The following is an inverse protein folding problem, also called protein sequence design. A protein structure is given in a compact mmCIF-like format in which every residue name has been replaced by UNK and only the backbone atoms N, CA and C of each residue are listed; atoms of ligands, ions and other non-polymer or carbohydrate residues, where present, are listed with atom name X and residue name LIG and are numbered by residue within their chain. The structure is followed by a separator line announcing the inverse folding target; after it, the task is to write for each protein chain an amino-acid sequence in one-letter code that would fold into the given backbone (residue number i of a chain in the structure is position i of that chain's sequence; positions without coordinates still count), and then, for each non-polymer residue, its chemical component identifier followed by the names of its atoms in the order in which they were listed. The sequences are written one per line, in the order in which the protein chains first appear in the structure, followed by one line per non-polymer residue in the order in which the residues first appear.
data_IF_271765667148
#
_entry.id   IF_271765667148
#
_cell.length_a   1.000
_cell.length_b   1.000
_cell.length_c   1.000
_cell.angle_alpha   90.00
_cell.angle_beta   90.00
_cell.angle_gamma   90.00
#
_symmetry.space_group_name_H-M   'P 1'
#
loop_
_entity.id
_entity.type
_entity.pdbx_description
1 polymer ?
#
# COMPACT_ATOMS: atom_id res chain seq x y z
N UNK A 1 21.79 18.94 -13.43
CA UNK A 1 22.51 18.84 -11.97
C UNK A 1 22.30 19.91 -10.88
N UNK A 2 21.23 18.94 -10.16
CA UNK A 2 21.21 19.06 -9.17
C UNK A 2 20.81 17.73 -7.93
N UNK A 3 21.47 16.84 -7.97
CA UNK A 3 21.28 16.06 -7.02
C UNK A 3 22.49 16.43 -5.80
N UNK A 4 23.36 17.38 -5.52
CA UNK A 4 24.44 17.37 -4.85
C UNK A 4 24.27 18.04 -3.66
N UNK A 5 22.70 17.88 -2.80
CA UNK A 5 23.31 18.25 -1.60
C UNK A 5 21.85 17.35 -1.20
N UNK A 6 22.21 16.27 -0.32
CA UNK A 6 21.07 15.91 0.86
C UNK A 6 21.29 16.87 2.01
N UNK A 7 20.02 16.95 2.09
CA UNK A 7 19.49 17.98 3.51
C UNK A 7 20.29 17.75 4.51
N UNK A 8 21.25 17.87 5.21
CA UNK A 8 21.73 17.43 6.39
C UNK A 8 20.76 17.88 7.54
N UNK A 9 20.38 17.14 8.58
CA UNK A 9 19.86 17.84 9.32
C UNK A 9 20.23 16.93 11.06
N UNK A 10 21.19 16.77 11.05
CA UNK A 10 22.27 16.86 11.87
C UNK A 10 23.59 16.65 11.55
N UNK A 11 24.78 17.95 11.93
CA UNK A 11 25.75 18.00 11.27
C UNK A 11 26.41 17.00 11.93
N UNK A 12 27.51 16.28 11.17
CA UNK A 12 28.64 15.53 11.97
C UNK A 12 29.39 16.48 13.49
N UNK A 13 29.99 17.51 13.57
CA UNK A 13 29.91 17.94 14.43
C UNK A 13 28.91 18.31 15.74
N UNK A 14 27.67 18.55 15.24
CA UNK A 14 26.61 18.50 16.19
C UNK A 14 26.34 16.85 16.62
N UNK A 15 26.60 16.01 16.10
CA UNK A 15 26.49 14.80 16.28
C UNK A 15 27.34 14.70 17.42
N UNK A 16 28.64 14.49 16.96
CA UNK A 16 29.42 14.21 18.15
C UNK A 16 29.79 14.86 19.65
N UNK A 17 29.34 16.00 19.19
CA UNK A 17 28.98 17.06 20.55
C UNK A 17 27.92 16.83 21.18
N UNK A 18 27.05 16.19 20.87
CA UNK A 18 25.48 15.43 21.26
C UNK A 18 25.84 14.28 21.88
N UNK A 19 25.98 12.90 21.24
CA UNK A 19 26.36 11.99 21.48
C UNK A 19 27.23 11.68 23.09
N UNK A 20 27.99 12.48 23.36
CA UNK A 20 28.36 12.27 24.65
C UNK A 20 29.73 11.06 25.02
N UNK A 21 30.14 11.01 23.63
CA UNK A 21 31.32 9.91 23.30
C UNK A 21 32.55 10.82 22.61
N UNK A 22 34.02 10.24 23.21
CA UNK A 22 34.86 11.47 22.16
C UNK A 22 35.61 10.63 20.88
N UNK A 23 35.59 11.63 19.87
CA UNK A 23 36.30 10.82 18.11
C UNK A 23 36.32 9.69 18.37
N UNK A 24 37.42 9.10 18.97
CA UNK A 24 38.39 7.83 18.62
C UNK A 24 37.17 6.62 19.48
N UNK A 25 35.88 7.21 20.51
CA UNK A 25 35.71 6.10 21.02
C UNK A 25 34.30 5.76 20.04
N UNK A 26 34.11 6.82 19.20
CA UNK A 26 33.32 6.39 17.92
C UNK A 26 33.45 4.90 17.21
N UNK A 27 32.17 3.99 16.91
CA UNK A 27 32.24 2.98 16.58
C UNK A 27 31.20 2.78 15.16
N UNK A 28 31.02 1.75 14.47
CA UNK A 28 30.63 1.61 13.19
C UNK A 28 28.81 1.57 13.60
N UNK A 29 28.77 1.49 14.72
CA UNK A 29 27.31 1.33 15.52
C UNK A 29 26.69 3.03 15.23
N UNK A 30 27.48 3.75 15.74
CA UNK A 30 27.58 5.45 16.19
C UNK A 30 26.94 5.53 14.85
N UNK A 31 28.26 4.70 13.95
CA UNK A 31 28.22 5.88 12.36
C UNK A 31 27.29 5.28 11.34
N UNK A 32 26.39 4.05 12.19
CA UNK A 32 25.58 3.88 11.17
C UNK A 32 24.52 4.73 11.82
N UNK A 33 23.85 4.79 13.09
CA UNK A 33 22.79 5.97 13.66
C UNK A 33 22.75 7.40 13.31
N UNK A 34 24.11 7.76 13.06
CA UNK A 34 24.23 8.85 12.51
C UNK A 34 23.95 8.95 10.93
N UNK A 35 24.14 8.33 9.78
CA UNK A 35 23.82 7.80 8.97
C UNK A 35 22.12 7.93 8.41
N UNK A 36 21.35 6.80 9.40
CA UNK A 36 20.13 6.89 9.69
C UNK A 36 19.57 7.91 10.15
N UNK A 37 19.44 8.64 10.87
CA UNK A 37 18.86 10.19 11.52
C UNK A 37 18.97 10.41 10.17
N UNK A 38 19.83 10.94 9.91
CA UNK A 38 19.78 12.17 8.36
C UNK A 38 19.09 11.01 7.23
N UNK A 39 19.19 10.09 7.09
CA UNK A 39 18.50 9.45 6.09
C UNK A 39 17.10 9.30 6.29
N UNK A 40 16.37 9.23 7.90
CA UNK A 40 15.13 8.98 8.25
C UNK A 40 14.35 10.69 7.96
N UNK A 41 15.00 11.60 8.69
CA UNK A 41 14.85 12.56 8.75
C UNK A 41 14.91 13.43 6.90
N UNK A 42 15.90 13.20 6.03
CA UNK A 42 15.27 13.51 4.39
C UNK A 42 14.21 12.42 3.96
N UNK A 43 13.55 11.52 4.19
CA UNK A 43 12.13 11.07 3.93
C UNK A 43 11.52 11.18 4.78
N UNK A 44 11.37 11.83 5.63
CA UNK A 44 10.12 12.17 6.47
C UNK A 44 9.95 13.77 5.81
N UNK A 45 10.61 14.73 5.55
CA UNK A 45 10.92 15.83 5.02
C UNK A 45 10.24 15.94 3.37
N UNK A 46 10.75 15.14 2.73
CA UNK A 46 10.47 15.38 1.28
C UNK A 46 9.14 13.80 0.92
N UNK A 47 9.10 12.99 1.56
CA UNK A 47 7.79 11.96 1.48
C UNK A 47 6.38 11.69 2.35
N UNK A 48 6.91 11.99 3.65
CA UNK A 48 5.64 12.11 4.72
C UNK A 48 4.86 13.71 4.81
N UNK A 49 5.87 14.66 5.03
CA UNK A 49 5.98 15.92 5.43
C UNK A 49 5.42 16.85 4.15
N UNK A 50 4.69 15.90 2.72
CA UNK A 50 4.22 16.75 1.65
C UNK A 50 3.48 18.09 2.54
N UNK A 51 3.21 18.95 0.94
CA UNK A 51 2.62 20.24 0.99
C UNK A 51 0.87 20.02 1.42
N UNK A 52 0.56 19.04 1.27
CA UNK A 52 -1.18 18.14 1.99
C UNK A 52 -0.95 18.32 3.14
N UNK A 53 0.10 17.81 3.84
CA UNK A 53 0.11 17.16 4.83
C UNK A 53 0.62 19.03 6.08
N UNK A 54 1.12 19.89 5.52
CA UNK A 54 0.98 21.46 6.37
C UNK A 54 -0.06 21.35 7.61
N UNK A 55 -1.12 20.93 7.25
CA UNK A 55 -2.10 21.34 8.37
C UNK A 55 -2.31 20.13 9.49
N UNK A 56 -1.92 18.82 9.26
CA UNK A 56 -1.77 17.87 10.27
C UNK A 56 -1.09 18.17 11.59
N UNK A 57 -1.68 17.65 12.55
CA UNK A 57 -1.01 18.37 13.62
C UNK A 57 0.17 17.81 14.46
N UNK A 58 0.42 16.82 13.23
CA UNK A 58 1.79 15.78 13.42
C UNK A 58 2.78 16.55 12.68
N UNK A 59 2.61 17.72 11.64
CA UNK A 59 3.61 18.50 10.88
C UNK A 59 4.84 18.89 11.81
N UNK A 60 5.85 18.62 11.40
CA UNK A 60 7.07 18.76 11.81
C UNK A 60 7.74 20.48 11.48
N UNK A 61 8.37 21.11 12.01
CA UNK A 61 9.03 22.01 11.07
C UNK A 61 10.65 21.51 11.20
N UNK A 62 11.58 21.97 10.53
CA UNK A 62 12.87 21.77 10.22
C UNK A 62 13.58 21.06 12.06
N UNK A 63 13.83 22.18 13.08
CA UNK A 63 14.16 21.89 14.27
C UNK A 63 13.45 20.57 14.88
N UNK A 64 12.37 20.37 15.35
CA UNK A 64 11.41 19.06 15.64
C UNK A 64 11.46 17.54 15.03
N UNK A 65 11.61 18.01 13.62
CA UNK A 65 12.04 17.01 12.71
C UNK A 65 13.41 16.13 13.08
N UNK A 66 14.89 17.53 13.37
CA UNK A 66 15.49 16.86 13.47
C UNK A 66 16.06 16.21 14.67
N UNK A 67 14.69 16.48 15.90
CA UNK A 67 15.02 15.97 17.40
C UNK A 67 14.63 14.93 17.39
N UNK A 68 13.24 14.77 16.57
CA UNK A 68 12.27 13.38 16.57
C UNK A 68 13.81 12.38 15.82
N UNK A 69 14.47 12.65 14.55
CA UNK A 69 14.93 11.85 14.21
C UNK A 69 16.44 11.35 15.20
N UNK A 70 16.93 12.39 16.10
CA UNK A 70 17.51 12.01 16.87
C UNK A 70 17.28 11.34 17.93
N UNK A 71 16.10 11.00 18.43
CA UNK A 71 15.21 10.76 19.49
C UNK A 71 15.37 8.95 19.16
N UNK A 72 15.03 9.09 18.03
CA UNK A 72 14.75 7.76 16.96
C UNK A 72 15.78 7.00 17.29
N UNK A 73 17.06 7.65 16.84
CA UNK A 73 18.67 7.43 16.30
C UNK A 73 19.01 6.93 17.95
N UNK A 74 19.11 7.28 18.72
CA UNK A 74 19.31 7.15 20.48
C UNK A 74 18.58 5.75 20.93
N UNK A 75 17.05 5.80 20.72
CA UNK A 75 16.25 4.72 20.81
C UNK A 75 17.20 3.54 20.19
N UNK A 76 17.09 3.64 18.74
CA UNK A 76 17.70 2.29 18.10
C UNK A 76 18.88 1.89 18.33
N UNK A 77 19.61 2.57 19.01
CA UNK A 77 21.47 2.42 19.03
C UNK A 77 20.90 1.78 20.85
N UNK A 78 20.23 2.40 21.40
CA UNK A 78 20.05 1.55 23.08
C UNK A 78 19.53 -0.04 22.74
N UNK A 79 18.49 -0.16 21.76
CA UNK A 79 17.52 -1.21 21.34
C UNK A 79 18.93 -2.26 20.65
N UNK A 80 19.57 -1.67 19.84
CA UNK A 80 20.42 -2.63 19.39
C UNK A 80 21.51 -2.92 20.01
N UNK A 81 22.32 -2.28 20.95
CA UNK A 81 23.02 -2.15 21.84
C UNK A 81 22.65 -3.82 22.87
N UNK A 82 21.27 -3.35 23.80
CA UNK A 82 21.13 -4.30 24.53
C UNK A 82 20.34 -5.33 23.80
N UNK A 83 19.57 -5.49 23.45
CA UNK A 83 18.45 -6.30 23.10
C UNK A 83 18.89 -7.41 21.76
N UNK A 84 20.12 -6.38 20.44
CA UNK A 84 20.18 -7.32 19.62
C UNK A 84 21.60 -7.91 20.07
N UNK A 85 22.85 -7.12 19.78
CA UNK A 85 24.29 -7.31 19.90
C UNK A 85 24.57 -8.04 21.60
N UNK A 86 24.07 -7.52 22.73
CA UNK A 86 24.67 -7.65 24.11
C UNK A 86 23.83 -9.43 24.36
N UNK A 87 23.09 -9.89 23.56
CA UNK A 87 22.57 -11.13 23.71
C UNK A 87 21.01 -11.86 23.32
N UNK A 88 20.83 -11.34 21.59
CA UNK A 88 19.76 -11.77 20.95
C UNK A 88 19.81 -12.95 20.70
N UNK A 89 19.06 -14.00 20.58
CA UNK A 89 18.78 -15.23 20.63
C UNK A 89 19.10 -15.29 18.66
N UNK A 90 18.05 -14.34 18.28
CA UNK A 90 17.53 -14.29 17.14
C UNK A 90 19.12 -13.37 15.81
N UNK A 91 19.63 -12.93 16.59
CA UNK A 91 20.83 -11.70 15.87
C UNK A 91 20.16 -11.40 14.32
N UNK A 92 18.74 -10.87 14.37
CA UNK A 92 17.72 -10.39 13.63
C UNK A 92 18.64 -8.96 12.53
N UNK A 93 19.16 -8.27 13.45
CA UNK A 93 19.93 -7.10 12.42
C UNK A 93 20.99 -7.93 11.39
N UNK A 94 21.81 -8.86 11.58
CA UNK A 94 22.89 -9.12 11.28
C UNK A 94 22.79 -10.38 10.12
N UNK A 95 21.21 -10.60 9.43
CA UNK A 95 20.94 -11.97 8.85
C UNK A 95 19.24 -11.55 8.62
N UNK A 96 19.10 -10.90 7.90
CA UNK A 96 17.75 -10.01 8.24
C UNK A 96 16.38 -11.29 7.45
N UNK A 97 17.07 -11.93 6.07
CA UNK A 97 16.64 -12.76 5.52
C UNK A 97 16.53 -14.28 5.66
N UNK A 98 17.28 -14.50 7.05
CA UNK A 98 17.29 -16.18 7.13
C UNK A 98 15.87 -15.85 8.18
N UNK A 99 15.53 -17.21 7.56
CA UNK A 99 14.37 -17.83 8.34
C UNK A 99 14.16 -18.33 9.82
N UNK A 100 13.70 -18.07 10.61
CA UNK A 100 13.36 -18.65 12.11
C UNK A 100 13.04 -19.89 12.19
N UNK A 101 14.07 -20.72 12.37
CA UNK A 101 13.49 -21.95 12.82
C UNK A 101 13.41 -22.62 14.59
N UNK A 102 11.98 -22.53 14.50
CA UNK A 102 11.29 -22.51 15.75
C UNK A 102 12.35 -23.80 16.95
N UNK A 103 12.73 -24.83 16.33
CA UNK A 103 13.13 -25.83 16.83
C UNK A 103 14.79 -25.65 17.71
N UNK A 104 15.13 -24.54 17.11
CA UNK A 104 16.50 -23.78 17.69
C UNK A 104 16.27 -23.22 19.00
N UNK A 105 15.26 -23.25 19.32
CA UNK A 105 14.91 -22.33 20.22
C UNK A 105 14.29 -23.15 21.37
N UNK A 106 14.10 -24.68 21.15
CA UNK A 106 13.34 -24.91 22.37
C UNK A 106 13.29 -25.64 23.50
N UNK A 107 14.85 -24.86 24.23
CA UNK A 107 15.14 -24.73 25.48
C UNK A 107 15.01 -23.01 25.84
N UNK A 108 14.46 -22.39 24.86
CA UNK A 108 13.57 -20.60 25.54
C UNK A 108 12.06 -20.81 25.52
N UNK A 109 11.39 -20.69 26.53
CA UNK A 109 9.85 -21.47 26.27
C UNK A 109 9.38 -19.52 26.03
N UNK A 110 10.20 -18.87 26.43
CA UNK A 110 9.76 -17.06 25.98
C UNK A 110 9.65 -17.45 24.33
N UNK A 111 10.97 -17.56 24.11
CA UNK A 111 10.99 -17.27 22.37
C UNK A 111 10.35 -18.05 21.58
N UNK A 112 9.75 -19.52 22.13
CA UNK A 112 8.98 -20.05 21.44
C UNK A 112 7.61 -19.65 21.29
N UNK A 113 7.07 -19.43 22.91
CA UNK A 113 5.61 -18.50 22.63
C UNK A 113 5.83 -17.06 21.59
N UNK A 114 6.54 -16.57 21.85
CA UNK A 114 6.33 -15.11 20.54
C UNK A 114 6.73 -15.58 19.35
N UNK A 115 7.58 -16.39 18.91
CA UNK A 115 7.70 -17.27 17.40
C UNK A 115 6.29 -17.80 17.29
N UNK A 116 5.68 -18.47 18.14
CA UNK A 116 4.32 -19.04 17.91
C UNK A 116 3.31 -18.54 18.12
N UNK A 117 3.38 -16.94 18.20
CA UNK A 117 2.67 -15.48 18.30
C UNK A 117 2.55 -15.14 16.92
N UNK A 118 3.88 -14.89 16.92
CA UNK A 118 4.35 -13.92 15.79
C UNK A 118 3.46 -14.88 14.03
N UNK A 119 4.00 -16.13 14.08
CA UNK A 119 3.51 -16.76 12.92
C UNK A 119 1.87 -17.26 13.07
N UNK A 120 1.30 -17.06 14.13
CA UNK A 120 -0.09 -16.86 13.91
C UNK A 120 -0.43 -16.04 13.17
N UNK A 121 -0.14 -14.82 13.05
CA UNK A 121 -0.66 -14.11 12.35
C UNK A 121 -0.05 -13.92 11.04
N UNK A 122 0.58 -14.55 10.56
CA UNK A 122 1.66 -14.88 9.21
C UNK A 122 1.32 -16.09 8.19
N UNK A 123 0.81 -16.09 7.36
CA UNK A 123 0.47 -16.97 6.22
C UNK A 123 2.30 -17.99 5.69
N UNK A 124 3.05 -17.98 6.31
CA UNK A 124 4.38 -19.12 5.92
C UNK A 124 4.76 -19.00 6.81
N UNK A 125 6.33 -19.31 6.71
CA UNK A 125 7.67 -19.14 7.83
C UNK A 125 8.08 -18.18 8.08
N UNK A 126 8.14 -17.98 9.65
CA UNK A 126 8.66 -16.74 9.73
C UNK A 126 10.01 -16.34 9.53
N UNK A 127 10.45 -15.24 9.10
CA UNK A 127 11.75 -14.19 8.64
C UNK A 127 12.11 -13.72 9.87
N UNK A 128 13.54 -13.28 9.67
CA UNK A 128 14.28 -12.81 10.85
C UNK A 128 13.71 -11.18 10.62
N UNK A 129 13.46 -10.45 9.35
CA UNK A 129 13.12 -9.23 9.52
C UNK A 129 11.72 -8.94 9.82
N UNK A 130 11.35 -9.77 10.05
CA UNK A 130 9.88 -10.02 10.61
C UNK A 130 9.86 -9.43 12.42
N UNK A 131 10.60 -10.17 12.47
CA UNK A 131 10.73 -9.73 13.99
C UNK A 131 11.41 -8.67 14.13
N UNK A 132 12.22 -8.32 13.76
CA UNK A 132 13.06 -6.77 13.73
C UNK A 132 11.99 -5.90 13.34
N UNK A 133 10.93 -5.68 12.71
CA UNK A 133 10.40 -4.77 12.59
C UNK A 133 9.32 -4.59 13.39
N UNK A 134 8.63 -5.93 14.05
CA UNK A 134 7.98 -5.50 14.91
C UNK A 134 8.70 -4.91 16.67
N UNK A 135 9.72 -5.73 16.57
CA UNK A 135 10.64 -4.82 17.94
C UNK A 135 10.72 -3.28 17.53
N UNK A 136 11.72 -3.09 16.13
CA UNK A 136 11.73 -1.49 16.57
C UNK A 136 10.61 -0.54 16.36
N UNK A 137 8.99 -1.56 15.79
CA UNK A 137 7.78 -0.68 15.63
C UNK A 137 7.53 -0.09 17.06
N UNK A 138 7.65 -1.51 18.02
CA UNK A 138 6.79 -1.09 19.25
C UNK A 138 8.32 -0.75 20.77
N UNK A 139 9.47 -0.92 20.04
CA UNK A 139 10.01 -0.62 21.30
C UNK A 139 11.19 0.43 20.90
N UNK A 140 11.26 1.20 19.75
CA UNK A 140 11.75 2.36 18.71
C UNK A 140 10.52 3.19 18.77
N UNK A 141 9.92 3.10 17.60
CA UNK A 141 9.59 3.58 16.95
C UNK A 141 7.96 4.10 17.75
N UNK A 142 7.12 3.87 18.31
CA UNK A 142 6.14 3.99 18.75
C UNK A 142 6.27 4.68 20.61
N UNK A 143 7.10 3.85 21.10
CA UNK A 143 7.46 4.74 22.37
C UNK A 143 7.52 6.37 22.15
N UNK A 144 9.38 6.54 21.01
CA UNK A 144 9.94 7.75 20.49
C UNK A 144 8.50 8.36 20.16
N UNK A 145 7.76 8.11 19.56
CA UNK A 145 6.56 9.17 18.62
C UNK A 145 5.90 9.54 19.99
N UNK A 146 5.09 8.77 20.88
CA UNK A 146 4.56 9.00 22.15
C UNK A 146 4.98 9.74 22.81
N UNK A 147 6.48 9.45 23.32
CA UNK A 147 7.02 10.49 24.20
C UNK A 147 7.44 12.08 23.70
N UNK A 148 8.19 12.06 22.27
CA UNK A 148 8.03 13.35 21.24
C UNK A 148 7.25 13.99 21.43
N UNK A 149 5.73 13.57 20.61
CA UNK A 149 4.40 13.97 20.78
C UNK A 149 3.81 14.88 21.98
N UNK A 150 3.97 14.26 23.03
CA UNK A 150 3.39 14.07 24.36
C UNK A 150 4.70 15.49 25.32
N UNK A 151 5.73 15.08 25.22
CA UNK A 151 6.92 15.56 26.33
C UNK A 151 7.31 17.13 25.28
N UNK A 152 7.53 17.15 23.67
CA UNK A 152 8.35 18.25 23.26
C UNK A 152 7.06 19.04 22.87
N UNK A 153 5.89 18.36 22.23
CA UNK A 153 4.81 19.41 21.42
C UNK A 153 3.42 19.46 22.44
N UNK A 154 3.28 18.76 23.35
CA UNK A 154 2.50 18.83 23.98
C UNK A 154 1.19 18.61 23.27
N UNK A 155 1.30 17.56 22.31
CA UNK A 155 0.26 16.53 21.52
C UNK A 155 -0.15 15.76 22.54
N UNK A 156 -1.24 14.76 22.89
CA UNK A 156 -1.53 13.73 23.28
C UNK A 156 -2.38 13.08 22.46
N UNK A 157 -1.66 11.74 22.24
CA UNK A 157 -2.24 11.05 21.28
C UNK A 157 -2.57 9.56 21.77
N UNK A 158 -3.88 9.02 21.54
CA UNK A 158 -4.21 7.62 21.72
C UNK A 158 -3.70 6.23 20.61
N UNK A 159 -3.04 5.24 21.55
CA UNK A 159 -2.86 4.73 20.75
C UNK A 159 -3.61 3.93 19.66
N UNK A 160 -4.56 4.15 19.32
CA UNK A 160 -4.97 4.33 18.04
C UNK A 160 -5.81 5.51 17.28
N UNK A 161 -4.43 6.30 17.39
CA UNK A 161 -4.58 7.02 16.34
C UNK A 161 -4.19 7.03 14.71
N UNK A 162 -5.01 6.96 13.57
CA UNK A 162 -4.35 6.73 12.54
C UNK A 162 -3.15 7.32 11.58
N UNK A 163 -3.32 8.69 12.31
CA UNK A 163 -2.38 9.30 11.68
C UNK A 163 -0.98 8.82 12.29
N UNK A 164 -0.79 8.60 13.74
CA UNK A 164 0.05 8.40 14.15
C UNK A 164 0.57 7.16 14.08
N UNK A 165 0.13 6.13 13.77
CA UNK A 165 -0.07 4.88 12.93
C UNK A 165 0.78 4.99 12.16
N UNK A 166 0.35 5.53 10.77
CA UNK A 166 0.75 5.93 9.39
C UNK A 166 2.06 6.56 9.77
N UNK A 167 2.57 7.33 10.29
CA UNK A 167 3.74 7.86 10.58
C UNK A 167 4.70 6.57 11.16
N UNK A 168 3.98 5.96 12.15
CA UNK A 168 4.85 4.83 12.72
C UNK A 168 5.29 3.85 11.67
N UNK A 169 4.30 3.32 10.87
CA UNK A 169 4.25 2.24 9.21
C UNK A 169 5.68 2.96 8.75
N UNK A 170 5.71 4.26 8.34
CA UNK A 170 6.43 5.07 7.44
C UNK A 170 8.23 4.89 7.68
N UNK A 171 8.37 5.29 9.44
CA UNK A 171 9.43 5.38 9.70
C UNK A 171 9.90 4.28 10.23
N UNK A 172 9.34 2.83 10.28
CA UNK A 172 9.04 1.47 10.07
C UNK A 172 10.25 1.10 8.90
N UNK A 173 9.51 1.32 8.04
CA UNK A 173 9.87 1.10 6.61
C UNK A 173 10.94 1.65 5.82
N UNK A 174 11.20 3.00 6.63
CA UNK A 174 12.39 3.48 6.07
C UNK A 174 13.73 3.27 7.19
N UNK A 175 13.52 2.80 8.07
CA UNK A 175 14.65 2.18 9.28
C UNK A 175 14.89 0.67 8.45
N UNK A 176 13.95 -0.31 8.36
CA UNK A 176 14.08 -1.33 7.70
C UNK A 176 15.16 -1.29 6.22
N UNK A 177 14.42 -0.48 5.72
CA UNK A 177 14.72 -0.43 4.43
C UNK A 177 16.79 0.29 4.21
N UNK A 178 16.75 1.14 5.22
CA UNK A 178 17.83 1.67 5.30
C UNK A 178 19.17 0.52 6.09
N UNK A 179 18.45 -0.05 7.27
CA UNK A 179 18.97 -0.93 7.67
C UNK A 179 19.54 -2.64 6.46
N UNK A 180 18.42 -2.60 5.76
CA UNK A 180 18.54 -3.43 4.60
C UNK A 180 19.62 -3.22 3.67
N UNK A 181 19.57 -2.15 2.93
CA UNK A 181 20.45 -1.90 1.76
C UNK A 181 21.53 -1.15 2.27
N UNK A 182 21.87 -0.26 3.25
CA UNK A 182 22.78 0.83 3.52
C UNK A 182 23.44 0.14 4.76
N UNK A 183 22.77 -0.40 5.54
CA UNK A 183 23.24 -0.77 7.26
C UNK A 183 23.65 -1.60 7.70
N UNK A 184 24.09 -2.66 6.75
CA UNK A 184 24.35 -4.41 6.90
C UNK A 184 25.83 -4.39 7.35
N UNK A 185 26.80 -3.24 6.49
CA UNK A 185 28.15 -3.41 6.13
C UNK A 185 28.49 -3.53 7.35
N UNK A 186 27.55 -2.34 7.96
CA UNK A 186 28.43 -1.62 9.80
C UNK A 186 27.80 -2.14 10.80
N UNK A 187 26.55 -3.05 10.98
CA UNK A 187 26.26 -3.76 11.90
C UNK A 187 26.49 -5.30 12.09
N UNK A 188 27.36 -5.82 10.85
CA UNK A 188 27.88 -6.86 11.03
C UNK A 188 29.50 -6.70 11.91
N UNK A 189 30.13 -5.27 12.17
CA UNK A 189 31.14 -4.85 12.97
C UNK A 189 30.79 -3.79 13.95
N UNK A 190 29.54 -3.74 14.83
CA UNK A 190 28.77 -2.43 15.43
C UNK A 190 30.01 -2.10 16.33
N UNK A 191 31.34 -2.66 16.82
CA UNK A 191 31.92 -2.14 17.66
C UNK A 191 33.29 -2.02 17.28
N UNK A 192 33.49 -2.15 15.84
CA UNK A 192 34.87 -1.93 15.32
C UNK A 192 34.78 -0.35 15.01
N UNK A 193 36.04 0.49 15.52
CA UNK A 193 36.28 1.71 15.23
C UNK A 193 35.67 2.73 13.79
N UNK A 194 34.51 3.42 13.88
CA UNK A 194 34.67 4.15 12.98
C UNK A 194 34.89 5.91 12.75
N UNK A 195 35.81 5.87 13.88
CA UNK A 195 37.16 7.08 13.51
C UNK A 195 37.10 7.68 12.14
N UNK A 196 37.83 6.46 11.80
CA UNK A 196 38.50 6.83 10.03
C UNK A 196 37.36 7.60 9.14
N UNK A 197 36.10 7.01 9.56
CA UNK A 197 34.69 7.53 8.77
C UNK A 197 34.55 9.01 9.35
N UNK A 198 34.66 9.45 10.65
CA UNK A 198 34.21 10.27 11.08
C UNK A 198 35.07 11.60 10.74
N UNK A 199 36.50 11.14 11.21
CA UNK A 199 37.20 12.09 10.63
C UNK A 199 36.93 12.57 9.21
N UNK A 200 36.87 11.57 8.13
CA UNK A 200 37.11 11.87 6.88
C UNK A 200 35.35 12.77 6.32
N UNK A 201 34.09 12.77 7.54
CA UNK A 201 33.13 13.96 7.18
C UNK A 201 33.40 14.94 8.14
N UNK A 202 34.28 14.96 8.78
CA UNK A 202 34.51 16.55 9.61
C UNK A 202 35.68 17.17 8.31
N UNK A 203 36.41 16.26 7.57
CA UNK A 203 37.38 16.94 6.76
C UNK A 203 36.26 17.89 5.96
N UNK A 204 35.43 17.13 5.22
CA UNK A 204 34.34 17.72 4.55
C UNK A 204 33.50 19.02 4.91
N UNK A 205 33.01 18.64 5.90
CA UNK A 205 32.83 19.75 6.11
C UNK A 205 33.67 21.19 6.65
N UNK A 206 34.17 20.41 7.01
CA UNK A 206 36.00 21.84 7.29
C UNK A 206 36.24 22.21 5.48
N UNK A 207 36.26 21.72 4.90
CA UNK A 207 35.88 22.31 3.62
C UNK A 207 34.70 23.11 2.77
N UNK A 208 33.57 22.97 3.34
CA UNK A 208 32.64 23.50 2.98
C UNK A 208 32.86 24.96 4.23
N UNK A 209 32.80 25.04 5.05
CA UNK A 209 32.78 26.14 6.10
C UNK A 209 34.31 26.80 5.43
N UNK A 210 35.06 26.28 4.85
CA UNK A 210 36.70 27.11 4.53
C UNK A 210 36.24 28.56 3.03
N UNK A 211 35.34 27.94 2.14
CA UNK A 211 34.90 28.33 0.69
C UNK A 211 34.02 29.46 0.89
N UNK A 212 32.67 30.01 1.44
CA UNK A 212 32.03 30.19 1.83
C UNK A 212 32.20 32.20 2.19
N UNK A 213 33.52 32.30 1.84
CA UNK A 213 33.32 34.06 1.88
C UNK A 213 32.82 34.27 0.42
N UNK A 214 31.52 34.65 0.42
CA UNK A 214 30.57 34.78 -0.59
C UNK A 214 31.16 36.27 -1.11
N UNK A 215 32.15 36.25 -2.24
CA UNK A 215 32.54 37.96 -2.63
C UNK A 215 30.84 38.26 -3.53
N UNK A 216 30.65 39.31 -2.60
CA UNK A 216 29.79 40.00 -3.41
C UNK A 216 29.86 40.50 -4.88
N UNK A 217 30.22 39.81 -5.88
CA UNK A 217 30.25 40.56 -7.06
C UNK A 217 28.69 40.20 -7.36
N UNK A 218 27.89 41.28 -7.85
CA UNK A 218 26.48 41.38 -8.18
C UNK A 218 26.77 41.70 -9.98
N UNK A 219 26.45 40.18 -10.45
CA UNK A 219 26.36 39.61 -11.52
C UNK A 219 24.95 39.46 -11.69
N UNK A 220 24.05 40.83 -12.67
CA UNK A 220 22.62 40.73 -12.59
C UNK A 220 22.40 39.41 -13.48
N UNK A 221 21.59 38.74 -12.78
CA UNK A 221 20.75 37.27 -13.28
C UNK A 221 20.12 37.76 -15.13
N UNK A 222 20.86 37.74 -15.92
CA UNK A 222 20.13 37.91 -17.39
C UNK A 222 19.45 36.16 -17.56
N UNK A 223 18.63 36.57 -17.31
CA UNK A 223 17.35 35.42 -17.45
C UNK A 223 17.66 34.68 -19.31
N UNK A 224 18.63 33.63 -19.32
CA UNK A 224 18.54 32.78 -20.14
C UNK A 224 17.17 31.94 -20.33
N UNK A 225 16.14 31.55 -21.05
CA UNK A 225 15.13 30.90 -21.05
C UNK A 225 16.26 29.26 -21.48
N UNK A 226 16.44 29.09 -20.54
CA UNK A 226 16.61 27.01 -20.45
C UNK A 226 15.36 26.43 -20.35
N UNK A 227 15.02 26.06 -21.37
CA UNK A 227 13.71 24.95 -22.11
C UNK A 227 14.28 23.83 -21.29
N UNK A 228 14.18 23.68 -19.93
CA UNK A 228 14.87 22.13 -19.71
C UNK A 228 13.18 21.56 -19.22
N UNK A 229 13.32 20.62 -20.27
CA UNK A 229 12.02 20.02 -20.17
C UNK A 229 11.89 18.83 -19.22
N UNK A 230 10.64 19.78 -18.39
CA UNK A 230 10.23 18.43 -17.38
C UNK A 230 9.88 17.25 -17.69
N UNK A 231 10.79 16.24 -18.11
CA UNK A 231 10.43 14.92 -18.84
C UNK A 231 10.05 14.11 -17.69
N UNK A 232 8.63 13.99 -17.77
CA UNK A 232 8.47 12.45 -16.58
C UNK A 232 8.81 11.21 -17.23
N UNK A 233 10.00 10.64 -15.63
CA UNK A 233 10.46 9.33 -16.10
C UNK A 233 9.49 8.43 -16.30
N UNK A 234 9.66 8.07 -17.20
CA UNK A 234 8.65 7.03 -17.96
C UNK A 234 9.46 5.46 -17.41
N UNK A 235 8.62 5.30 -16.69
CA UNK A 235 8.53 3.84 -16.47
C UNK A 235 7.45 2.94 -16.58
N UNK A 236 7.13 1.71 -17.68
CA UNK A 236 6.53 0.95 -17.98
C UNK A 236 5.67 0.20 -17.51
N UNK A 237 4.43 0.28 -16.73
CA UNK A 237 3.33 -0.61 -16.37
C UNK A 237 3.54 -1.91 -16.25
N UNK A 238 4.18 -2.76 -17.50
CA UNK A 238 4.75 -4.15 -17.56
C UNK A 238 5.91 -4.80 -16.72
N UNK A 239 6.99 -3.83 -17.29
CA UNK A 239 7.79 -4.20 -16.06
C UNK A 239 7.72 -3.74 -14.59
N UNK A 240 6.83 -2.59 -14.46
CA UNK A 240 6.99 -2.64 -12.52
C UNK A 240 5.81 -3.62 -12.16
N UNK A 241 5.14 -4.23 -12.76
CA UNK A 241 4.16 -5.24 -12.45
C UNK A 241 5.25 -6.72 -12.53
N UNK A 242 6.27 -7.11 -13.42
CA UNK A 242 7.11 -8.00 -13.57
C UNK A 242 8.10 -7.69 -11.79
N UNK A 243 8.51 -6.70 -11.90
CA UNK A 243 9.48 -6.17 -10.71
C UNK A 243 8.76 -6.47 -9.68
N UNK A 244 7.50 -6.47 -9.62
CA UNK A 244 6.51 -6.46 -8.41
C UNK A 244 6.57 -8.16 -7.96
N UNK A 245 6.47 -8.77 -9.02
CA UNK A 245 6.50 -10.61 -9.32
C UNK A 245 7.57 -10.92 -8.64
N UNK A 246 8.89 -10.23 -8.66
CA UNK A 246 9.96 -11.20 -9.00
C UNK A 246 10.60 -10.29 -7.13
N UNK A 247 10.32 -9.39 -6.83
CA UNK A 247 10.62 -9.28 -5.31
C UNK A 247 9.48 -9.83 -4.14
N UNK A 248 8.54 -10.21 -4.30
CA UNK A 248 8.14 -11.39 -3.83
C UNK A 248 8.32 -12.78 -4.00
N UNK A 249 9.05 -13.31 -5.29
CA UNK A 249 9.30 -14.71 -5.49
C UNK A 249 10.50 -14.69 -4.32
N UNK A 250 11.40 -13.81 -4.30
CA UNK A 250 12.69 -13.67 -3.29
C UNK A 250 11.97 -13.88 -1.73
N UNK A 251 10.75 -13.35 -1.22
CA UNK A 251 10.12 -13.48 -0.14
C UNK A 251 9.35 -14.66 0.09
N UNK A 252 8.19 -15.21 -0.76
CA UNK A 252 7.65 -16.37 -0.57
C UNK A 252 7.16 -17.00 -1.78
N UNK A 253 8.06 -18.09 -1.79
CA UNK A 253 7.73 -18.48 -3.18
C UNK A 253 6.57 -19.58 -3.59
N UNK A 254 5.91 -20.26 -2.11
CA UNK A 254 4.70 -20.99 -2.23
C UNK A 254 3.74 -20.22 -2.52
N UNK A 255 3.44 -18.69 -2.60
CA UNK A 255 2.46 -17.96 -3.06
C UNK A 255 2.27 -17.43 -4.42
N UNK A 256 3.74 -17.87 -4.92
CA UNK A 256 3.76 -17.50 -6.49
C UNK A 256 2.81 -17.64 -7.77
N UNK A 257 2.36 -18.91 -7.45
CA UNK A 257 1.44 -19.27 -8.44
C UNK A 257 0.02 -18.42 -8.29
N UNK A 258 -0.37 -18.36 -7.38
CA UNK A 258 -1.84 -17.45 -7.61
C UNK A 258 -1.47 -16.09 -7.82
N UNK A 259 -0.61 -15.16 -7.45
CA UNK A 259 -0.27 -13.63 -7.46
C UNK A 259 0.35 -13.36 -8.76
N UNK A 260 1.13 -14.34 -9.29
CA UNK A 260 1.21 -14.16 -10.87
C UNK A 260 0.09 -14.05 -12.05
N UNK A 261 -0.59 -14.77 -11.53
CA UNK A 261 -2.23 -14.67 -12.02
C UNK A 261 -2.81 -13.67 -12.00
N UNK A 262 -3.20 -13.25 -11.03
CA UNK A 262 -3.58 -12.23 -10.15
C UNK A 262 -3.32 -10.78 -11.16
N UNK A 263 -1.83 -10.36 -11.34
CA UNK A 263 -1.36 -9.48 -11.44
C UNK A 263 -1.20 -9.56 -12.95
N UNK A 264 -1.04 -10.55 -13.63
CA UNK A 264 -1.10 -10.49 -15.11
C UNK A 264 -2.93 -10.42 -15.26
N UNK A 265 -3.96 -10.84 -14.95
CA UNK A 265 -5.40 -10.19 -14.98
C UNK A 265 -5.34 -8.58 -14.48
N UNK A 266 -4.74 -7.89 -13.69
CA UNK A 266 -4.78 -6.64 -13.92
C UNK A 266 -3.77 -6.41 -14.88
N UNK A 267 -2.69 -6.19 -15.26
CA UNK A 267 -1.45 -5.85 -16.16
C UNK A 267 -2.53 -6.11 -17.75
N UNK A 268 -3.28 -7.13 -18.00
CA UNK A 268 -4.35 -7.05 -19.17
C UNK A 268 -5.70 -6.19 -18.93
N UNK A 269 -6.14 -5.77 -17.76
CA UNK A 269 -7.17 -4.77 -17.58
C UNK A 269 -6.37 -3.40 -18.10
N UNK A 270 -5.08 -2.93 -17.54
CA UNK A 270 -4.14 -1.75 -17.39
C UNK A 270 -4.10 -1.29 -18.75
N UNK A 271 -3.34 -2.12 -19.74
CA UNK A 271 -3.21 -2.01 -21.21
C UNK A 271 -4.13 -2.22 -22.21
N UNK A 272 -4.82 -2.89 -21.73
CA UNK A 272 -6.13 -3.18 -23.04
C UNK A 272 -7.32 -2.34 -22.43
N UNK A 273 -7.96 -1.87 -21.65
CA UNK A 273 -9.06 -1.18 -20.94
C UNK A 273 -8.85 0.12 -20.67
N UNK A 274 -7.57 0.13 -19.47
CA UNK A 274 -7.64 1.51 -18.73
C UNK A 274 -6.82 2.33 -19.49
N UNK A 275 -5.87 1.59 -20.77
CA UNK A 275 -4.75 2.57 -21.56
C UNK A 275 -3.85 3.02 -20.48
N UNK A 276 -3.36 2.42 -19.61
CA UNK A 276 -2.33 2.63 -18.84
C UNK A 276 -1.01 1.89 -18.98
N UNK A 277 0.07 2.94 -19.90
CA UNK A 277 1.35 2.07 -20.24
C UNK A 277 2.43 2.75 -19.11
N UNK A 278 2.33 3.73 -18.04
CA UNK A 278 3.23 4.11 -17.22
C UNK A 278 2.60 4.02 -16.08
N UNK A 279 3.54 3.82 -15.16
CA UNK A 279 3.30 3.74 -14.12
C UNK A 279 2.71 5.02 -12.95
N UNK A 280 3.12 6.30 -13.69
CA UNK A 280 2.47 7.26 -13.17
C UNK A 280 1.20 7.61 -13.89
N UNK A 281 0.95 6.87 -14.79
CA UNK A 281 -0.26 7.36 -15.53
C UNK A 281 -1.76 6.43 -14.53
N UNK A 282 -0.98 5.55 -13.67
CA UNK A 282 -1.71 5.25 -12.85
C UNK A 282 -2.77 5.73 -11.81
N UNK A 283 -3.82 5.32 -11.49
CA UNK A 283 -4.87 5.84 -11.00
C UNK A 283 -5.49 5.13 -9.70
N UNK A 284 -6.09 5.74 -8.54
CA UNK A 284 -7.05 5.25 -8.02
C UNK A 284 -8.47 4.69 -8.47
N UNK A 285 -9.08 5.31 -9.30
CA UNK A 285 -9.77 5.22 -10.06
C UNK A 285 -9.62 3.83 -11.00
N UNK A 286 -8.59 3.51 -11.34
CA UNK A 286 -8.33 2.41 -12.23
C UNK A 286 -8.23 1.17 -11.13
N UNK A 287 -8.02 1.16 -10.20
CA UNK A 287 -7.81 0.32 -9.01
C UNK A 287 -8.77 -0.58 -8.84
N UNK A 288 -10.03 0.17 -8.77
CA UNK A 288 -11.40 0.62 -8.48
C UNK A 288 -12.04 0.12 -9.42
N UNK A 289 -12.07 0.18 -10.58
CA UNK A 289 -12.59 -0.25 -11.54
C UNK A 289 -12.45 -1.20 -11.86
N UNK A 290 -11.00 -1.83 -12.19
CA UNK A 290 -10.65 -3.27 -12.22
C UNK A 290 -11.29 -4.36 -11.42
N UNK A 291 -11.34 -3.98 -9.71
CA UNK A 291 -11.50 -4.91 -8.88
C UNK A 291 -13.41 -4.76 -8.93
N UNK A 292 -13.93 -3.61 -8.98
CA UNK A 292 -15.38 -3.49 -8.84
C UNK A 292 -16.19 -3.68 -9.94
N UNK A 293 -15.70 -3.50 -11.33
CA UNK A 293 -16.51 -3.77 -12.65
C UNK A 293 -15.56 -4.79 -13.55
N UNK A 294 -14.23 -4.97 -13.68
CA UNK A 294 -13.60 -5.67 -14.93
C UNK A 294 -13.73 -7.07 -14.45
N UNK A 295 -13.01 -7.24 -13.03
CA UNK A 295 -13.39 -8.23 -12.29
C UNK A 295 -14.64 -9.35 -12.32
N UNK A 296 -15.61 -8.67 -12.51
CA UNK A 296 -17.05 -9.40 -11.95
C UNK A 296 -17.29 -9.78 -13.60
N UNK A 297 -16.33 -9.67 -14.58
CA UNK A 297 -16.55 -10.10 -16.51
C UNK A 297 -15.71 -11.02 -16.81
N UNK A 298 -14.72 -11.28 -15.74
CA UNK A 298 -13.64 -12.13 -15.92
C UNK A 298 -14.31 -13.24 -15.06
N UNK A 299 -14.20 -13.30 -13.75
CA UNK A 299 -14.77 -14.42 -12.83
C UNK A 299 -15.96 -14.80 -13.00
N UNK A 300 -16.74 -14.50 -14.72
CA UNK A 300 -18.08 -15.34 -14.76
C UNK A 300 -17.73 -17.06 -14.85
N UNK A 301 -18.57 -17.54 -14.21
CA UNK A 301 -18.39 -19.10 -14.51
C UNK A 301 -17.59 -19.48 -13.63
N UNK A 302 -16.34 -19.05 -12.60
CA UNK A 302 -15.41 -19.55 -11.86
C UNK A 302 -15.85 -19.47 -10.51
N UNK A 303 -15.08 -19.83 -9.15
CA UNK A 303 -14.54 -20.03 -8.16
C UNK A 303 -14.24 -18.65 -7.39
N UNK A 304 -15.88 -18.10 -6.87
CA UNK A 304 -15.95 -16.95 -5.91
C UNK A 304 -14.53 -17.03 -4.72
N UNK A 305 -14.21 -17.76 -4.58
CA UNK A 305 -13.07 -17.42 -3.68
C UNK A 305 -11.85 -17.39 -4.19
N UNK A 306 -11.63 -17.66 -5.33
CA UNK A 306 -9.99 -17.09 -6.17
C UNK A 306 -10.56 -15.62 -5.99
N UNK A 307 -11.45 -14.84 -6.28
CA UNK A 307 -11.50 -13.33 -6.00
C UNK A 307 -11.07 -12.69 -4.97
N UNK A 308 -10.90 -13.71 -3.42
CA UNK A 308 -10.09 -13.08 -2.30
C UNK A 308 -8.62 -13.40 -2.55
N UNK A 309 -8.32 -13.82 -3.47
CA UNK A 309 -6.68 -13.65 -3.61
C UNK A 309 -6.35 -12.53 -4.92
N UNK A 310 -6.78 -12.45 -5.67
CA UNK A 310 -7.03 -11.11 -5.97
C UNK A 310 -6.63 -9.93 -5.00
N UNK A 311 -7.87 -9.56 -4.11
CA UNK A 311 -7.61 -8.64 -3.27
C UNK A 311 -6.60 -8.22 -2.47
N UNK A 312 -6.42 -9.35 -1.86
CA UNK A 312 -4.72 -9.85 -1.21
C UNK A 312 -3.59 -9.25 -2.26
N UNK A 313 -3.59 -9.85 -3.35
CA UNK A 313 -2.15 -9.51 -4.39
C UNK A 313 -2.46 -8.13 -4.35
N UNK A 314 -3.91 -7.47 -4.86
CA UNK A 314 -3.68 -5.73 -5.14
C UNK A 314 -3.71 -5.31 -3.63
N UNK A 315 -3.81 -5.32 -2.49
CA UNK A 315 -3.10 -4.79 -1.40
C UNK A 315 -1.93 -4.76 -1.44
N UNK A 316 -1.23 -5.87 -1.59
CA UNK A 316 0.45 -6.14 -1.75
C UNK A 316 0.93 -4.90 -2.59
N UNK A 317 0.04 -5.33 -3.37
CA UNK A 317 0.72 -4.09 -4.57
C UNK A 317 1.00 -2.66 -4.55
N UNK A 318 -0.25 -2.15 -4.04
CA UNK A 318 -0.25 -0.85 -3.68
C UNK A 318 0.47 -0.21 -2.47
N UNK A 319 0.62 -1.57 -1.45
CA UNK A 319 1.82 -0.95 -0.43
C UNK A 319 2.94 -1.22 -1.65
N UNK A 320 3.02 -2.06 -1.72
CA UNK A 320 4.86 -2.14 -2.53
C UNK A 320 5.30 -1.20 -3.47
N UNK A 321 3.79 -0.36 -4.57
CA UNK A 321 3.71 0.80 -5.20
C UNK A 321 4.23 1.91 -4.17
N UNK A 322 3.45 1.91 -3.49
CA UNK A 322 3.89 3.19 -2.38
C UNK A 322 5.65 3.06 -2.18
N UNK A 323 6.03 2.13 -1.61
CA UNK A 323 7.57 1.91 -0.93
C UNK A 323 8.36 2.31 -2.22
N UNK A 324 8.19 1.68 -3.60
CA UNK A 324 9.26 1.68 -4.66
C UNK A 324 9.03 3.03 -5.81
N UNK A 325 7.83 3.75 -5.50
CA UNK A 325 7.23 4.93 -6.14
C UNK A 325 6.81 6.21 -5.69
N UNK A 326 6.46 6.16 -4.78
CA UNK A 326 5.94 7.33 -3.62
C UNK A 326 4.42 7.29 -4.02
N UNK A 327 3.76 6.63 -4.74
CA UNK A 327 2.42 6.65 -5.27
C UNK A 327 1.35 6.24 -4.45
N UNK A 328 1.11 7.08 -3.39
CA UNK A 328 0.08 6.51 -2.59
C UNK A 328 -1.92 6.21 -3.17
N UNK A 329 -1.81 5.21 -3.57
CA UNK A 329 -3.06 4.66 -3.45
C UNK A 329 -4.11 4.05 -2.21
N UNK A 330 -2.68 4.02 -0.83
CA UNK A 330 -3.53 3.49 -0.39
C UNK A 330 -4.75 3.65 0.90
N UNK A 331 -4.88 5.15 1.00
CA UNK A 331 -6.08 5.68 1.69
C UNK A 331 -7.26 5.70 0.68
N UNK A 332 -7.26 6.01 -0.75
CA UNK A 332 -7.95 5.45 -1.00
C UNK A 332 -8.45 3.79 -1.86
N UNK A 333 -7.21 3.07 -1.68
CA UNK A 333 -8.07 1.90 -1.49
C UNK A 333 -8.56 1.41 0.28
N UNK A 334 -8.29 1.76 0.39
CA UNK A 334 -8.65 1.70 2.06
C UNK A 334 -10.42 1.80 2.25
N UNK A 335 -10.88 2.82 1.47
CA UNK A 335 -11.70 3.45 1.63
C UNK A 335 -13.14 2.87 1.07
N UNK A 336 -12.64 2.13 -0.55
CA UNK A 336 -13.23 1.08 -0.87
C UNK A 336 -13.05 -0.44 -0.78
N UNK A 337 -12.13 -0.73 -0.20
CA UNK A 337 -11.55 -2.15 -0.22
C UNK A 337 -12.57 -3.26 0.65
N UNK A 338 -13.26 -2.51 2.09
CA UNK A 338 -13.67 -3.61 2.64
C UNK A 338 -15.43 -3.61 1.86
N UNK A 339 -16.03 -2.02 1.48
CA UNK A 339 -17.19 -2.75 0.58
C UNK A 339 -16.74 -3.41 -0.71
N UNK A 340 -15.87 -3.29 -1.29
CA UNK A 340 -15.48 -4.08 -2.61
C UNK A 340 -15.52 -5.86 -2.56
N UNK A 341 -14.74 -5.95 -1.41
CA UNK A 341 -13.95 -7.31 -1.21
C UNK A 341 -15.39 -7.75 -0.62
N UNK A 342 -16.05 -7.44 0.10
CA UNK A 342 -17.91 -7.63 0.15
C UNK A 342 -18.93 -8.00 -0.83
N UNK A 343 -19.00 -6.55 -1.49
CA UNK A 343 -19.64 -7.47 -2.44
C UNK A 343 -19.63 -7.45 -3.84
N UNK A 344 -18.23 -7.53 -4.14
CA UNK A 344 -17.84 -8.38 -5.46
C UNK A 344 -18.51 -9.98 -5.65
N UNK A 345 -17.41 -10.42 -4.47
CA UNK A 345 -17.74 -12.13 -4.20
C UNK A 345 -19.37 -12.45 -4.26
N UNK A 346 -20.15 -11.43 -3.14
CA UNK A 346 -22.09 -11.82 -4.05
C UNK A 346 -22.27 -11.37 -4.63
N UNK A 347 -21.96 -10.49 -5.64
CA UNK A 347 -22.63 -10.24 -7.06
C UNK A 347 -22.10 -11.73 -7.98
N UNK A 348 -21.22 -11.85 -8.11
CA UNK A 348 -20.75 -12.94 -8.32
C UNK A 348 -21.04 -14.55 -8.73
N UNK A 349 -21.45 -14.38 -7.23
CA UNK A 349 -22.21 -15.75 -6.52
C UNK A 349 -23.47 -15.90 -7.39
N UNK A 350 -24.12 -14.24 -6.97
CA UNK A 350 -25.12 -14.25 -7.71
C UNK A 350 -25.94 -14.19 -9.08
N UNK A 351 -24.58 -14.18 -9.94
CA UNK A 351 -24.63 -13.81 -11.69
C UNK A 351 -24.70 -15.74 -11.65
N UNK A 352 -23.44 -16.15 -10.98
CA UNK A 352 -23.46 -17.72 -11.09
C UNK A 352 -24.50 -18.26 -11.10
N UNK A 353 -25.22 -18.02 -9.67
CA UNK A 353 -26.35 -18.88 -9.59
C UNK A 353 -27.27 -18.54 -10.45
N UNK A 354 -27.52 -17.58 -11.00
CA UNK A 354 -28.68 -16.90 -12.29
C UNK A 354 -28.07 -18.22 -13.36
N UNK A 355 -26.85 -18.21 -13.91
CA UNK A 355 -26.76 -18.49 -15.51
C UNK A 355 -26.53 -20.13 -14.94
N UNK A 356 -26.87 -20.78 -13.60
CA UNK A 356 -26.69 -21.88 -13.58
C UNK A 356 -28.19 -22.56 -13.63
N UNK A 357 -29.28 -21.62 -13.86
CA UNK A 357 -30.75 -21.67 -14.00
C UNK A 357 -31.37 -21.14 -14.81
N UNK A 358 -30.17 -20.74 -15.77
CA UNK A 358 -30.70 -19.97 -16.68
C UNK A 358 -31.44 -20.40 -18.22
N UNK A 359 -32.45 -20.17 -18.24
CA UNK A 359 -33.27 -21.65 -19.43
C UNK A 359 -32.61 -20.85 -20.93
N UNK A 360 -31.34 -20.77 -21.46
CA UNK A 360 -30.96 -20.25 -22.96
C UNK A 360 -32.26 -20.53 -24.26
N UNK A 361 -33.19 -21.78 -23.97
CA UNK A 361 -34.03 -21.83 -25.13
C UNK A 361 -35.24 -20.68 -24.91
N UNK A 362 -35.29 -20.24 -23.75
CA UNK A 362 -36.38 -19.42 -24.27
C UNK A 362 -35.86 -17.69 -24.26
N UNK A 363 -34.62 -17.93 -23.86
CA UNK A 363 -33.93 -16.78 -24.79
C UNK A 363 -33.38 -16.73 -26.38
N UNK A 364 -33.03 -17.66 -26.54
CA UNK A 364 -33.28 -17.78 -28.54
C UNK A 364 -34.43 -17.78 -28.80
N UNK A 365 -35.02 -17.86 -28.58
CA UNK A 365 -37.30 -17.46 -28.90
C UNK A 365 -37.51 -16.74 -28.88
N UNK A 366 -37.11 -15.59 -27.92
CA UNK A 366 -37.39 -14.19 -27.72
C UNK A 366 -36.98 -13.14 -28.31
N UNK A 367 -35.50 -13.74 -28.45
CA UNK A 367 -34.08 -12.35 -28.72
C UNK A 367 -34.21 -11.55 -30.29
N UNK A 368 -35.39 -12.63 -31.24
CA UNK A 368 -35.29 -11.84 -32.35
C UNK A 368 -36.98 -12.15 -32.85
N UNK A 369 -37.72 -11.65 -31.74
CA UNK A 369 -39.27 -11.74 -31.73
C UNK A 369 -39.65 -10.43 -32.12
N UNK A 370 -40.08 -9.54 -33.40
CA UNK A 370 -40.43 -8.40 -33.47
C UNK A 370 -41.83 -8.14 -32.80
N UNK A 371 -42.33 -9.16 -32.01
CA UNK A 371 -43.93 -8.72 -31.29
C UNK A 371 -43.43 -8.80 -29.93
N UNK A 372 -42.83 -8.65 -29.61
CA UNK A 372 -42.80 -8.69 -27.99
C UNK A 372 -41.62 -7.25 -27.91
N UNK A 373 -41.94 -6.61 -26.58
CA UNK A 373 -41.77 -5.48 -26.54
C UNK A 373 -40.27 -5.85 -25.57
N UNK A 374 -38.82 -5.14 -26.07
CA UNK A 374 -37.56 -5.60 -25.50
C UNK A 374 -37.29 -4.45 -25.01
N UNK A 375 -36.39 -4.27 -23.93
CA UNK A 375 -35.06 -3.13 -23.21
C UNK A 375 -33.94 -3.72 -23.38
N UNK A 376 -32.88 -3.03 -23.65
CA UNK A 376 -31.37 -4.06 -23.00
C UNK A 376 -30.77 -2.82 -22.37
N UNK A 377 -30.09 -2.54 -21.28
CA UNK A 377 -29.47 -1.66 -20.66
C UNK A 377 -28.88 -2.01 -19.31
N UNK A 378 -28.25 -1.10 -18.74
CA UNK A 378 -28.11 -1.35 -17.00
C UNK A 378 -29.14 -0.36 -15.95
N UNK A 379 -29.78 -1.47 -15.56
CA UNK A 379 -30.66 -1.18 -14.42
C UNK A 379 -30.03 -1.27 -12.97
N UNK A 380 -30.34 0.17 -12.04
CA UNK A 380 -29.96 -0.07 -10.81
C UNK A 380 -30.91 -1.08 -10.16
N UNK A 381 -30.87 -1.55 -9.08
CA UNK A 381 -32.39 -1.64 -8.46
C UNK A 381 -32.51 -1.08 -7.41
N UNK A 382 -33.91 -0.41 -7.09
CA UNK A 382 -34.23 0.28 -6.22
C UNK A 382 -34.85 -0.38 -5.50
N UNK A 383 -35.79 -1.55 -5.03
CA UNK A 383 -36.60 -1.95 -4.44
C UNK A 383 -36.66 -3.20 -4.69
N UNK A 384 -36.42 -4.45 -3.65
CA UNK A 384 -37.16 -5.41 -3.90
C UNK A 384 -38.02 -5.69 -2.83
N UNK A 385 -39.09 -6.71 -3.82
CA UNK A 385 -40.84 -6.98 -3.25
C UNK A 385 -40.81 -8.29 -2.98
N UNK A 386 -41.18 -9.25 -2.21
CA UNK A 386 -41.57 -10.46 -2.15
C UNK A 386 -40.14 -11.36 -2.39
N UNK A 387 -39.47 -12.06 -1.29
CA UNK A 387 -38.54 -12.99 -1.57
C UNK A 387 -39.52 -14.33 -1.98
N UNK A 388 -40.78 -14.39 -2.20
CA UNK A 388 -41.26 -15.76 -2.96
C UNK A 388 -41.49 -14.93 -4.25
N UNK A 389 -41.97 -14.09 -4.19
CA UNK A 389 -42.77 -13.65 -5.73
C UNK A 389 -41.34 -12.84 -6.72
N UNK A 390 -40.39 -12.85 -6.31
CA UNK A 390 -39.24 -12.17 -6.31
C UNK A 390 -39.43 -11.22 -7.46
N UNK A 391 -40.21 -10.09 -7.17
CA UNK A 391 -40.33 -8.69 -8.21
C UNK A 391 -39.34 -7.78 -7.60
N UNK A 392 -39.31 -6.81 -8.48
CA UNK A 392 -38.18 -5.88 -7.75
C UNK A 392 -38.34 -4.39 -9.07
N UNK A 393 -38.20 -3.18 -8.31
CA UNK A 393 -38.30 -1.96 -9.34
C UNK A 393 -36.55 -1.56 -9.55
N UNK A 394 -36.98 -1.12 -10.65
CA UNK A 394 -35.56 -0.90 -11.33
C UNK A 394 -35.82 0.27 -11.56
N UNK A 395 -34.23 1.12 -12.18
CA UNK A 395 -34.14 2.26 -12.71
C UNK A 395 -33.17 2.09 -13.82
N UNK A 396 -33.04 2.53 -14.74
CA UNK A 396 -32.44 2.48 -15.83
C UNK A 396 -31.45 3.53 -15.73
N UNK A 397 -30.23 3.16 -15.63
CA UNK A 397 -28.81 4.10 -15.29
C UNK A 397 -28.58 4.96 -15.86
N UNK A 398 -29.25 5.28 -17.44
CA UNK A 398 -28.99 6.18 -17.86
C UNK A 398 -29.95 7.07 -18.30
N UNK A 399 -31.19 6.63 -18.49
CA UNK A 399 -32.35 7.12 -18.53
C UNK A 399 -32.93 7.78 -17.50
N UNK A 400 -32.96 7.27 -16.05
CA UNK A 400 -33.73 7.20 -15.49
C UNK A 400 -34.96 7.07 -15.05
N UNK A 401 -35.59 6.10 -16.00
CA UNK A 401 -36.93 5.40 -16.68
C UNK A 401 -36.90 4.32 -15.47
N UNK A 402 -37.78 4.12 -14.46
CA UNK A 402 -38.56 3.62 -13.01
C UNK A 402 -39.37 2.58 -14.28
N UNK A 403 -39.19 1.63 -14.07
CA UNK A 403 -39.40 -0.12 -13.81
C UNK A 403 -40.26 -0.55 -12.78
N UNK A 404 -41.24 -0.51 -12.72
CA UNK A 404 -41.58 -1.24 -11.10
C UNK A 404 -42.30 -2.36 -10.98
N UNK A 405 -42.38 -3.48 -10.47
CA UNK A 405 -42.96 -4.85 -10.24
C UNK A 405 -42.20 -6.14 -11.64
N UNK A 406 -40.68 -5.60 -11.82
CA UNK A 406 -40.04 -6.51 -12.61
C UNK A 406 -39.81 -7.93 -11.82
N UNK A 407 -40.13 -8.88 -12.79
CA UNK A 407 -39.76 -10.12 -12.15
C UNK A 407 -38.77 -10.76 -12.32
N UNK A 408 -37.83 -11.33 -11.78
CA UNK A 408 -36.63 -12.32 -12.03
C UNK A 408 -37.07 -13.76 -11.34
N UNK A 409 -36.78 -14.34 -12.37
CA UNK A 409 -37.22 -16.46 -12.13
C UNK A 409 -36.32 -16.83 -12.06
N UNK A 410 -35.57 -16.43 -10.62
CA UNK A 410 -34.58 -16.97 -10.44
C UNK A 410 -34.25 -16.99 -9.28
N UNK A 411 -33.36 -18.26 -8.34
CA UNK A 411 -32.83 -17.92 -6.56
C UNK A 411 -31.84 -17.01 -6.87
N UNK A 412 -31.21 -16.77 -7.28
CA UNK A 412 -30.07 -15.26 -7.95
C UNK A 412 -30.66 -13.97 -6.75
N UNK A 413 -32.28 -13.89 -6.79
CA UNK A 413 -32.54 -12.88 -6.62
C UNK A 413 -32.38 -13.10 -4.92
N UNK A 414 -32.13 -14.22 -3.97
CA UNK A 414 -31.45 -13.67 -2.77
C UNK A 414 -30.56 -13.39 -2.32
N UNK A 415 -29.47 -13.22 -3.31
CA UNK A 415 -28.58 -12.52 -3.14
C UNK A 415 -28.11 -10.77 -3.62
N UNK A 416 -29.21 -10.41 -4.31
CA UNK A 416 -29.37 -9.09 -4.42
C UNK A 416 -29.62 -8.34 -3.38
N UNK A 417 -29.32 -6.74 -4.09
CA UNK A 417 -29.55 -5.94 -2.63
C UNK A 417 -30.07 -4.81 -3.60
N UNK A 418 -30.50 -3.92 -2.97
CA UNK A 418 -30.94 -2.37 -3.47
C UNK A 418 -29.45 -1.80 -3.82
N UNK A 419 -29.46 -1.37 -4.34
CA UNK A 419 -27.95 -0.30 -5.12
C UNK A 419 -27.47 -1.23 -6.18
N UNK A 420 -27.81 -2.80 -6.26
CA UNK A 420 -27.30 -3.77 -7.44
C UNK A 420 -27.19 -3.05 -9.22
N UNK A 421 -26.60 -3.00 -9.84
CA UNK A 421 -26.90 -2.54 -11.20
C UNK A 421 -26.75 -4.10 -11.84
N UNK A 422 -27.83 -4.36 -12.89
CA UNK A 422 -28.07 -5.29 -13.65
C UNK A 422 -28.08 -5.08 -15.11
N UNK A 423 -26.87 -5.29 -16.01
CA UNK A 423 -26.63 -5.48 -17.13
C UNK A 423 -27.73 -6.69 -17.92
N UNK A 424 -28.80 -5.83 -18.30
CA UNK A 424 -29.73 -6.95 -18.50
C UNK A 424 -30.92 -6.55 -19.72
N UNK A 425 -31.63 -7.41 -20.43
CA UNK A 425 -32.44 -7.45 -21.10
C UNK A 425 -34.04 -8.00 -20.50
N UNK A 426 -34.62 -6.75 -20.59
CA UNK A 426 -36.59 -7.22 -20.09
C UNK A 426 -37.20 -7.08 -21.10
N UNK A 427 -38.12 -8.30 -20.64
CA UNK A 427 -38.94 -8.51 -22.27
C UNK A 427 -40.44 -7.84 -21.00
N UNK A 428 -41.12 -7.93 -21.88
CA UNK A 428 -42.89 -7.67 -21.62
C UNK A 428 -43.79 -8.46 -22.01
N UNK A 429 -43.98 -9.51 -20.67
CA UNK A 429 -44.87 -10.46 -20.80
C UNK A 429 -46.56 -10.19 -20.09
N UNK A 430 -47.41 -10.46 -21.00
CA UNK A 430 -48.91 -10.21 -20.45
C UNK A 430 -48.77 -8.91 -18.94
N UNK A 431 -48.44 -7.84 -20.05
CA UNK A 431 -48.49 -6.76 -19.26
C UNK A 431 -47.24 -6.13 -18.28
N UNK A 432 -46.85 -7.22 -17.79
CA UNK A 432 -45.51 -7.16 -17.10
C UNK A 432 -44.30 -7.43 -17.45
N UNK A 433 -43.12 -6.61 -16.90
CA UNK A 433 -41.56 -6.38 -17.19
C UNK A 433 -41.00 -7.63 -16.64
N UNK A 434 -40.13 -8.73 -17.27
CA UNK A 434 -39.42 -9.84 -16.57
C UNK A 434 -38.01 -9.68 -16.73
N UNK A 435 -37.36 -10.56 -16.57
CA UNK A 435 -35.82 -9.93 -17.12
C UNK A 435 -35.49 -11.40 -17.79
N UNK A 436 -35.19 -11.34 -18.99
CA UNK A 436 -35.41 -12.18 -19.90
C UNK A 436 -33.73 -13.01 -19.56
N UNK A 437 -32.69 -11.70 -20.04
CA UNK A 437 -31.30 -12.30 -19.60
C UNK A 437 -30.69 -10.99 -18.91
N UNK A 438 -29.90 -11.68 -18.16
CA UNK A 438 -28.54 -10.77 -17.22
C UNK A 438 -27.31 -11.65 -17.84
N UNK A 439 -26.95 -10.06 -18.80
CA UNK A 439 -25.71 -10.41 -18.49
C UNK A 439 -24.20 -10.18 -17.44
N UNK A 440 -24.05 -9.57 -16.68
CA UNK A 440 -23.99 -9.58 -15.58
C UNK A 440 -24.40 -8.50 -14.42
N UNK A 441 -23.64 -8.67 -13.36
CA UNK A 441 -24.50 -8.19 -12.06
C UNK A 441 -23.27 -6.87 -10.97
N UNK A 442 -23.32 -5.83 -11.11
CA UNK A 442 -22.18 -5.12 -10.66
C UNK A 442 -23.03 -4.47 -9.53
N UNK A 443 -21.88 -4.41 -8.29
CA UNK A 443 -22.59 -3.79 -7.24
C UNK A 443 -22.58 -1.92 -7.26
N UNK A 444 -23.27 -1.35 -6.47
CA UNK A 444 -23.70 -0.15 -6.80
C UNK A 444 -22.24 0.45 -6.70
N UNK A 445 -20.84 0.39 -6.68
CA UNK A 445 -19.94 1.29 -6.47
C UNK A 445 -19.09 1.01 -7.69
N UNK A 446 -19.72 0.01 -8.85
CA UNK A 446 -18.86 0.51 -10.16
C UNK A 446 -19.96 1.37 -10.62
N UNK A 447 -20.64 1.49 -10.51
CA UNK A 447 -21.91 2.95 -11.20
C UNK A 447 -20.88 3.60 -11.88
N UNK A 448 -20.12 4.62 -11.66
CA UNK A 448 -19.21 5.24 -12.31
C UNK A 448 -18.68 5.08 -13.13
N UNK A 449 -18.24 3.33 -13.47
CA UNK A 449 -17.73 2.99 -14.75
C UNK A 449 -19.01 2.36 -15.77
N UNK A 450 -20.22 2.98 -15.26
CA UNK A 450 -21.12 2.21 -16.29
C UNK A 450 -21.63 3.11 -17.79
N UNK A 451 -21.14 3.25 -18.80
CA UNK A 451 -21.35 4.32 -19.64
C UNK A 451 -22.40 4.09 -20.52
#
# INVERSE_FOLDING_TARGET
MSERFQKTFISVREFIESWDKEIYELNNLDFFIYLLINHVGNRLDRQFFTPDRQNSPLFLDFENLGTLCFNLGDSLEYFLQDNCFGSCSLNCPLDMENRVQPEQYEGNDWMRRRIDLLQSFLNGNLVKEQCLRVDIMNHVILETLMQFYSEELGVDFGEDDVEMVELAEFIENVMIDFIRLEGQGLLQRPFDSAMDYFEELLDIDEEYTGEDEWQNEGESWTASPAEDSWQQSFEEISHTLEKFLEDYQLQAPDSLGWMSHDIHLFQKYLMEIGGVYDIYDLKDEHILEFLAFWLVKEFVMEDETQVQHVFRTMARFVTWVYNNYGLDFRRPFLEYYEQVKREVPRVIRALNTYLNEYNIFEVMVNRDNPEVEQISGFFEIKQLHSRIHKFMDLADVHFFAELKHVHLDSSAFLNLRPGDILHATLMKRDGNWVVLEIHYIYPNIARTFIH
#
